data_IF_593830172721
#
_entry.id   IF_593830172721
#
_cell.length_a   1.000
_cell.length_b   1.000
_cell.length_c   1.000
_cell.angle_alpha   90.00
_cell.angle_beta   90.00
_cell.angle_gamma   90.00
#
_symmetry.space_group_name_H-M   'P 1'
#
loop_
_entity.id
_entity.type
_entity.pdbx_description
1 polymer ?
#
# COMPACT_ATOMS: atom_id res chain seq x y z
N UNK A 1 6.78 -63.41 9.52
CA UNK A 1 6.90 -62.29 10.43
C UNK A 1 7.31 -61.39 9.77
N UNK A 2 8.32 -61.57 8.69
CA UNK A 2 9.01 -60.01 7.99
C UNK A 2 7.89 -59.63 6.79
N UNK A 3 6.90 -60.52 5.99
CA UNK A 3 6.32 -59.73 4.98
C UNK A 3 5.06 -59.05 5.25
N UNK A 4 4.32 -59.03 6.56
CA UNK A 4 3.67 -57.84 6.80
C UNK A 4 4.35 -56.77 7.36
N UNK A 5 5.55 -56.37 7.56
CA UNK A 5 6.26 -55.53 8.16
C UNK A 5 6.71 -54.51 6.67
N UNK A 6 7.25 -55.53 5.75
CA UNK A 6 7.26 -54.96 4.51
C UNK A 6 6.07 -54.14 3.60
N UNK A 7 5.32 -54.50 3.86
CA UNK A 7 3.95 -54.35 3.62
C UNK A 7 2.96 -53.05 4.30
N UNK A 8 3.59 -52.99 5.74
CA UNK A 8 3.02 -51.66 6.53
C UNK A 8 4.18 -50.05 6.47
N UNK A 9 5.63 -51.18 6.23
CA UNK A 9 6.28 -49.91 5.78
C UNK A 9 6.19 -49.04 4.19
N UNK A 10 6.01 -50.22 3.34
CA UNK A 10 5.83 -49.64 2.07
C UNK A 10 4.59 -48.95 1.61
N UNK A 11 3.43 -49.14 2.73
CA UNK A 11 2.42 -48.53 2.50
C UNK A 11 2.46 -47.12 3.20
N UNK A 12 2.72 -47.10 4.10
CA UNK A 12 3.32 -45.27 4.34
C UNK A 12 4.21 -44.77 4.13
N UNK A 13 5.48 -45.18 2.93
CA UNK A 13 6.07 -44.68 2.36
C UNK A 13 5.30 -44.00 1.13
N UNK A 14 4.20 -45.51 0.61
CA UNK A 14 3.55 -45.03 -0.61
C UNK A 14 2.63 -43.61 -0.16
N UNK A 15 2.42 -43.04 0.98
CA UNK A 15 1.26 -42.49 1.62
C UNK A 15 1.81 -41.05 1.57
N UNK A 16 3.69 -41.20 1.75
CA UNK A 16 4.13 -39.81 1.95
C UNK A 16 4.60 -39.17 0.62
N UNK A 17 4.56 -40.08 -0.41
CA UNK A 17 4.89 -40.02 -2.22
C UNK A 17 4.00 -39.10 -3.00
N UNK A 18 2.37 -38.80 -1.86
CA UNK A 18 1.45 -38.22 -2.86
C UNK A 18 0.84 -36.96 -2.08
N UNK A 19 0.87 -36.35 -0.68
CA UNK A 19 1.19 -35.14 -0.62
C UNK A 19 1.70 -33.88 -1.09
N UNK A 20 1.19 -33.11 -2.29
CA UNK A 20 1.33 -32.28 -2.47
C UNK A 20 0.84 -31.46 -1.29
N UNK A 21 1.70 -30.73 -0.12
CA UNK A 21 1.75 -30.03 0.32
C UNK A 21 0.55 -29.48 0.20
N UNK A 22 -0.71 -29.69 1.08
CA UNK A 22 -2.11 -28.42 1.14
C UNK A 22 -1.33 -26.76 1.87
N UNK A 23 -0.40 -26.90 2.55
CA UNK A 23 -0.03 -25.68 3.39
C UNK A 23 0.87 -25.03 2.21
N UNK A 24 1.06 -23.88 2.07
CA UNK A 24 1.59 -22.97 1.73
C UNK A 24 2.01 -21.67 2.70
N UNK A 25 3.59 -21.58 2.64
CA UNK A 25 3.77 -20.60 3.90
C UNK A 25 4.75 -19.53 3.11
N UNK A 26 4.67 -18.40 2.88
CA UNK A 26 5.31 -17.54 2.14
C UNK A 26 5.45 -16.11 3.20
N UNK A 27 5.62 -14.98 2.61
CA UNK A 27 6.18 -13.97 2.57
C UNK A 27 6.86 -12.82 2.26
N UNK A 28 6.92 -11.94 2.64
CA UNK A 28 7.84 -10.63 2.35
C UNK A 28 8.04 -9.67 3.56
N UNK A 29 9.33 -9.16 3.53
CA UNK A 29 9.67 -8.44 4.19
C UNK A 29 11.35 -7.49 3.86
N UNK A 30 11.10 -6.13 4.88
CA UNK A 30 12.12 -5.42 3.97
C UNK A 30 12.76 -4.34 5.04
N UNK A 31 14.19 -4.03 5.36
CA UNK A 31 14.98 -3.68 6.03
C UNK A 31 15.20 -2.27 5.25
N UNK A 32 15.88 -0.88 6.19
CA UNK A 32 15.90 0.14 5.15
C UNK A 32 17.17 1.35 6.56
N UNK A 33 17.73 2.20 5.93
CA UNK A 33 18.31 3.00 5.84
C UNK A 33 17.98 3.98 5.37
N UNK A 34 17.62 5.13 5.75
CA UNK A 34 17.42 6.70 5.30
C UNK A 34 17.96 7.38 5.45
N UNK A 35 18.39 8.53 4.74
CA UNK A 35 19.69 9.78 5.04
C UNK A 35 18.57 10.97 4.63
N UNK A 36 17.63 11.75 5.43
CA UNK A 36 17.39 12.90 4.63
C UNK A 36 17.65 14.50 5.01
N UNK A 37 17.95 15.30 4.22
CA UNK A 37 19.26 16.13 3.44
C UNK A 37 17.85 17.16 4.07
N UNK A 38 16.69 17.13 4.63
CA UNK A 38 16.12 18.49 5.24
C UNK A 38 15.33 17.91 6.59
N UNK A 39 14.97 18.91 7.35
CA UNK A 39 14.16 19.19 8.06
C UNK A 39 13.39 18.00 8.21
N UNK A 40 12.99 17.35 9.59
CA UNK A 40 11.88 16.51 10.23
C UNK A 40 10.96 17.74 11.12
N UNK A 41 11.15 18.59 11.40
CA UNK A 41 10.51 19.22 12.20
C UNK A 41 8.87 19.71 11.60
N UNK A 42 7.69 19.43 12.52
CA UNK A 42 6.34 19.54 12.32
C UNK A 42 6.04 21.30 11.33
N UNK A 43 6.53 21.88 11.72
CA UNK A 43 6.37 23.61 11.24
C UNK A 43 7.17 23.58 10.26
N UNK A 44 8.04 22.73 9.56
CA UNK A 44 9.33 22.90 8.22
C UNK A 44 8.12 23.54 6.65
N UNK A 45 6.94 23.61 7.15
CA UNK A 45 5.90 23.62 5.73
C UNK A 45 5.16 25.37 6.28
N UNK A 46 5.54 25.82 7.48
CA UNK A 46 4.66 27.00 7.89
C UNK A 46 5.57 27.97 8.30
N UNK A 47 6.83 27.28 8.35
CA UNK A 47 8.09 28.02 8.74
C UNK A 47 9.48 28.00 8.14
N UNK A 48 9.18 27.82 7.06
CA UNK A 48 10.58 26.95 5.24
C UNK A 48 11.92 27.73 5.52
N UNK A 49 12.12 28.99 6.32
CA UNK A 49 13.24 29.71 6.12
C UNK A 49 13.91 29.28 8.10
N UNK A 50 13.32 28.96 8.56
CA UNK A 50 13.43 28.38 9.89
C UNK A 50 13.96 27.24 10.15
N UNK A 51 13.37 25.85 8.95
CA UNK A 51 14.21 24.97 8.68
C UNK A 51 15.29 24.42 8.29
N UNK A 52 15.83 25.51 7.02
CA UNK A 52 15.94 25.16 5.50
C UNK A 52 17.35 24.56 5.71
N UNK A 53 18.13 25.21 6.97
CA UNK A 53 19.55 24.45 7.30
C UNK A 53 19.63 24.05 8.93
N UNK A 54 18.60 23.42 9.00
CA UNK A 54 18.37 22.19 9.92
C UNK A 54 19.27 20.56 9.56
N UNK A 55 19.89 20.51 10.30
CA UNK A 55 20.49 19.14 10.06
C UNK A 55 20.48 17.96 9.42
N UNK A 56 21.28 17.24 8.48
CA UNK A 56 20.13 15.94 8.23
C UNK A 56 20.38 14.96 9.00
N UNK A 57 18.44 14.44 9.25
CA UNK A 57 18.96 13.12 10.15
C UNK A 57 18.69 11.59 9.29
N UNK A 58 19.06 10.83 10.09
CA UNK A 58 19.14 9.38 9.59
C UNK A 58 18.08 8.16 10.23
N UNK A 59 17.89 7.21 10.01
CA UNK A 59 16.98 6.16 10.43
C UNK A 59 17.33 5.00 10.11
N UNK A 60 16.81 3.76 11.11
CA UNK A 60 16.92 2.83 10.36
C UNK A 60 15.64 2.21 10.57
N UNK A 61 14.83 1.29 9.96
CA UNK A 61 13.57 1.28 9.77
C UNK A 61 13.12 -0.52 8.91
N UNK A 62 12.23 -1.27 9.93
CA UNK A 62 11.81 -2.14 9.00
C UNK A 62 10.52 -2.13 8.58
N UNK A 63 9.79 -1.62 7.45
CA UNK A 63 8.81 -1.16 7.40
C UNK A 63 7.75 -2.21 7.35
N UNK A 64 7.73 -3.10 6.64
CA UNK A 64 7.03 -4.14 6.68
C UNK A 64 7.67 -5.53 6.79
N UNK A 65 7.18 -6.68 7.80
CA UNK A 65 7.46 -7.61 7.63
C UNK A 65 6.32 -8.53 7.96
N UNK A 66 5.78 -9.54 6.58
CA UNK A 66 4.34 -10.17 6.44
C UNK A 66 4.74 -11.77 5.96
N UNK A 67 3.80 -12.72 6.95
CA UNK A 67 3.90 -13.80 6.76
C UNK A 67 2.53 -14.11 5.86
N UNK A 68 2.73 -14.83 5.03
CA UNK A 68 1.52 -15.27 4.38
C UNK A 68 1.29 -16.72 4.73
N UNK A 69 -0.29 -17.76 5.28
CA UNK A 69 -0.24 -18.75 5.30
C UNK A 69 -1.71 -19.06 4.02
N UNK A 70 -1.24 -20.14 3.44
CA UNK A 70 -2.63 -20.33 2.28
C UNK A 70 -2.67 -21.89 2.68
N UNK A 71 -4.09 -22.37 2.66
CA UNK A 71 -4.78 -23.55 2.96
C UNK A 71 -5.36 -24.18 1.78
N UNK A 72 -4.67 -25.38 1.28
CA UNK A 72 -6.12 -25.94 0.16
C UNK A 72 -6.88 -27.36 0.58
N UNK A 73 -8.44 -26.57 1.35
CA UNK A 73 -8.91 -28.03 1.39
C UNK A 73 -9.37 -28.85 0.52
N UNK A 74 -9.34 -28.79 -0.46
CA UNK A 74 -9.52 -29.80 -2.01
C UNK A 74 -11.03 -28.67 -2.77
N UNK A 75 -11.42 -29.76 -3.17
CA UNK A 75 -12.74 -29.56 -4.17
C UNK A 75 -12.67 -28.01 -4.23
N UNK A 76 -11.37 -27.50 -4.24
CA UNK A 76 -11.90 -25.94 -5.51
C UNK A 76 -11.92 -25.11 -3.80
N UNK A 77 -11.78 -25.25 -2.58
CA UNK A 77 -12.17 -24.39 -1.17
C UNK A 77 -10.60 -24.21 -1.09
N UNK A 78 -10.11 -23.17 -0.89
CA UNK A 78 -8.90 -22.42 -0.25
C UNK A 78 -8.85 -21.15 0.88
N UNK A 79 -8.28 -21.52 1.47
CA UNK A 79 -7.96 -20.18 2.91
C UNK A 79 -6.75 -19.59 2.39
N UNK A 80 -6.62 -17.84 3.02
CA UNK A 80 -5.57 -17.62 3.03
C UNK A 80 -6.10 -16.12 4.07
N UNK A 81 -4.56 -16.27 4.84
CA UNK A 81 -4.36 -15.36 5.37
C UNK A 81 -2.98 -14.63 5.35
N UNK A 82 -2.65 -13.26 5.99
CA UNK A 82 -1.46 -12.35 5.88
C UNK A 82 -1.48 -11.56 6.92
N UNK A 83 -0.39 -11.59 7.81
CA UNK A 83 -0.56 -10.99 8.97
C UNK A 83 1.19 -9.86 8.82
N UNK A 84 0.64 -8.78 8.57
CA UNK A 84 2.00 -7.70 8.91
C UNK A 84 2.21 -7.24 10.53
N UNK A 85 3.59 -6.62 10.22
CA UNK A 85 4.12 -6.24 11.48
C UNK A 85 4.77 -5.16 10.94
N UNK A 86 4.33 -4.17 10.98
CA UNK A 86 5.15 -2.72 10.74
C UNK A 86 5.65 -2.61 11.91
N UNK A 87 6.93 -1.25 11.53
CA UNK A 87 7.87 -0.50 12.06
C UNK A 87 8.62 -1.38 13.47
N UNK A 88 8.92 -2.95 12.87
CA UNK A 88 9.36 -3.69 14.19
C UNK A 88 8.20 -4.27 14.77
N UNK A 89 6.67 -3.89 14.50
CA UNK A 89 5.41 -4.74 15.67
C UNK A 89 5.79 -3.82 16.64
N UNK A 90 4.95 -4.78 17.33
CA UNK A 90 4.61 -3.91 18.96
C UNK A 90 5.29 -3.70 19.96
N UNK A 91 6.77 -3.25 19.42
CA UNK A 91 8.07 -3.05 19.92
C UNK A 91 7.66 -1.73 21.20
N UNK A 92 8.20 -1.15 21.84
CA UNK A 92 8.76 0.16 22.80
C UNK A 92 8.75 0.78 22.01
N UNK A 93 8.29 2.07 21.68
CA UNK A 93 8.82 3.08 20.58
C UNK A 93 8.67 4.43 21.58
N UNK A 94 9.81 5.60 21.47
CA UNK A 94 9.08 6.73 22.35
C UNK A 94 8.88 7.41 20.68
N UNK A 95 7.51 7.97 21.27
CA UNK A 95 6.74 8.82 20.51
C UNK A 95 6.65 10.38 20.82
N UNK A 96 7.23 11.09 19.67
CA UNK A 96 7.43 12.47 20.08
C UNK A 96 5.72 12.77 20.17
N UNK A 97 5.05 13.10 20.76
CA UNK A 97 3.40 13.63 20.70
C UNK A 97 3.63 15.16 20.65
N UNK A 98 3.96 15.42 19.32
CA UNK A 98 3.84 16.87 18.60
C UNK A 98 2.32 17.47 18.59
N UNK A 99 1.41 16.69 18.79
CA UNK A 99 0.18 16.42 18.81
C UNK A 99 -0.96 17.21 19.75
N UNK A 100 -0.02 17.59 20.91
CA UNK A 100 -0.89 18.10 21.73
C UNK A 100 -0.07 19.72 22.23
N UNK A 101 -0.14 20.29 21.23
CA UNK A 101 0.29 22.12 21.47
C UNK A 101 1.90 21.96 21.84
N UNK A 102 2.59 21.20 22.00
CA UNK A 102 3.99 22.10 21.73
C UNK A 102 4.30 21.30 23.41
N UNK A 103 3.65 20.63 24.02
CA UNK A 103 4.02 19.82 24.96
C UNK A 103 5.38 18.63 24.56
N UNK A 104 6.21 18.69 24.97
CA UNK A 104 7.45 17.79 24.55
C UNK A 104 6.93 16.40 25.83
N UNK A 105 5.92 15.81 25.55
CA UNK A 105 5.79 14.74 26.33
C UNK A 105 6.99 13.80 25.79
N UNK A 106 7.67 13.19 26.12
CA UNK A 106 8.17 11.84 25.95
C UNK A 106 7.26 10.40 26.74
N UNK A 107 6.19 10.33 25.30
CA UNK A 107 5.69 9.28 25.92
C UNK A 107 6.40 7.80 25.55
N UNK A 108 6.05 6.68 26.42
CA UNK A 108 6.21 5.22 25.87
C UNK A 108 5.54 4.68 25.30
N UNK A 109 5.26 4.84 23.71
CA UNK A 109 4.38 3.92 23.08
C UNK A 109 4.77 2.53 22.49
N UNK A 110 3.52 2.18 22.24
CA UNK A 110 4.02 0.62 21.37
C UNK A 110 4.38 1.10 19.88
N UNK A 111 5.45 0.63 19.58
CA UNK A 111 6.35 1.32 18.44
C UNK A 111 6.00 0.28 17.22
N UNK A 112 5.01 0.47 15.85
CA UNK A 112 4.84 -0.48 14.57
C UNK A 112 3.27 -1.17 15.30
N UNK A 113 3.01 -1.85 14.47
CA UNK A 113 1.67 -2.27 14.31
C UNK A 113 1.56 -3.77 14.12
N UNK A 114 0.94 -4.29 14.86
CA UNK A 114 0.66 -6.03 13.88
C UNK A 114 -0.87 -5.53 13.54
N UNK A 115 -1.02 -5.93 12.27
CA UNK A 115 -2.34 -6.39 11.02
C UNK A 115 -2.64 -7.41 10.86
N UNK A 116 -3.40 -7.70 11.09
CA UNK A 116 -4.49 -8.66 9.79
C UNK A 116 -4.96 -8.09 8.27
N UNK A 117 -3.45 -8.29 7.76
CA UNK A 117 -4.26 -7.89 6.44
C UNK A 117 -4.94 -8.48 5.01
N UNK A 118 -4.79 -9.60 5.31
CA UNK A 118 -5.99 -10.70 5.02
C UNK A 118 -6.19 -11.72 5.64
N UNK A 119 -7.32 -12.16 5.39
CA UNK A 119 -8.24 -13.46 6.02
C UNK A 119 -9.44 -13.35 5.20
N UNK A 120 -9.44 -14.85 4.52
CA UNK A 120 -9.96 -14.68 3.44
C UNK A 120 -10.70 -16.69 3.27
N UNK A 121 -11.70 -16.60 3.21
CA UNK A 121 -11.98 -18.24 2.44
C UNK A 121 -12.76 -18.21 0.90
N UNK A 122 -11.71 -18.84 0.16
CA UNK A 122 -12.37 -18.52 -1.34
C UNK A 122 -13.00 -20.23 -2.04
N UNK A 123 -14.30 -19.98 -2.74
CA UNK A 123 -14.38 -21.07 -3.47
C UNK A 123 -14.34 -20.98 -5.24
N UNK A 124 -13.53 -21.86 -5.64
CA UNK A 124 -13.46 -21.98 -7.24
C UNK A 124 -14.59 -22.66 -7.91
N UNK A 125 -15.12 -22.63 -8.75
CA UNK A 125 -16.08 -23.00 -9.77
C UNK A 125 -15.44 -23.43 -10.79
N UNK A 126 -14.72 -22.55 -11.69
CA UNK A 126 -13.95 -22.63 -13.01
C UNK A 126 -12.73 -21.85 -12.42
N UNK A 127 -11.67 -21.80 -13.63
CA UNK A 127 -11.02 -20.46 -13.61
C UNK A 127 -11.63 -19.01 -14.19
N UNK A 128 -12.56 -19.19 -14.68
CA UNK A 128 -13.32 -17.55 -15.11
C UNK A 128 -14.53 -17.63 -13.71
N UNK A 129 -14.48 -18.59 -13.10
CA UNK A 129 -15.33 -17.79 -11.73
C UNK A 129 -14.87 -18.74 -10.50
N UNK A 130 -15.26 -17.52 -9.38
CA UNK A 130 -14.42 -17.88 -8.03
C UNK A 130 -15.14 -16.51 -7.30
N UNK A 131 -15.47 -17.22 -6.25
CA UNK A 131 -15.86 -16.22 -4.99
C UNK A 131 -14.74 -16.57 -4.06
N UNK A 132 -14.54 -15.42 -3.25
CA UNK A 132 -13.89 -15.30 -1.92
C UNK A 132 -14.93 -14.10 -1.02
N UNK A 133 -14.83 -14.59 0.04
CA UNK A 133 -15.76 -13.70 1.20
C UNK A 133 -14.41 -14.10 2.16
N UNK A 134 -14.35 -12.54 2.54
CA UNK A 134 -13.78 -12.37 3.92
C UNK A 134 -12.80 -10.78 4.08
N UNK A 135 -11.84 -10.52 4.48
CA UNK A 135 -11.24 -9.49 4.63
C UNK A 135 -10.02 -9.33 3.30
N UNK A 136 -10.11 -8.94 2.42
CA UNK A 136 -9.07 -8.96 0.93
C UNK A 136 -9.14 -7.61 0.35
N UNK A 137 -7.62 -7.91 -0.65
CA UNK A 137 -7.05 -6.74 -0.80
C UNK A 137 -8.27 -5.82 -2.07
N UNK A 138 -8.07 -4.14 -2.03
CA UNK A 138 -9.08 -3.77 -2.77
C UNK A 138 -7.92 -3.45 -3.95
N UNK A 139 -8.43 -4.30 -5.59
CA UNK A 139 -7.87 -4.20 -6.31
C UNK A 139 -7.79 -2.51 -7.18
N UNK A 140 -7.78 -2.01 -6.55
CA UNK A 140 -7.39 -0.47 -7.22
C UNK A 140 -6.20 -0.13 -7.22
N UNK A 141 -5.25 0.61 -7.91
CA UNK A 141 -3.93 1.14 -8.26
C UNK A 141 -3.22 0.06 -8.66
N UNK A 142 -1.73 0.44 -8.86
CA UNK A 142 -0.62 -0.61 -9.21
C UNK A 142 0.00 -0.98 -8.04
N UNK A 143 -0.15 -0.03 -7.42
CA UNK A 143 0.96 -0.15 -6.34
C UNK A 143 0.44 -1.13 -4.55
N UNK A 144 -0.94 -0.64 -4.99
CA UNK A 144 -1.80 -1.68 -3.86
C UNK A 144 -2.02 -2.39 -4.26
N UNK A 145 -2.66 -3.13 -5.73
CA UNK A 145 -2.50 -4.62 -6.07
C UNK A 145 -1.43 -5.24 -6.13
N UNK A 146 -0.44 -4.97 -6.08
CA UNK A 146 1.23 -5.61 -6.47
C UNK A 146 2.21 -4.84 -5.28
N UNK A 147 1.53 -4.71 -3.84
CA UNK A 147 2.52 -4.25 -3.22
C UNK A 147 3.52 -4.77 -2.21
N UNK A 148 4.06 -5.97 -2.40
CA UNK A 148 5.07 -6.29 -2.25
C UNK A 148 6.72 -5.86 -2.80
N UNK A 149 7.56 -5.88 -1.83
CA UNK A 149 8.97 -5.21 -2.13
C UNK A 149 9.75 -4.79 -3.63
N UNK A 150 9.49 -6.68 -4.05
CA UNK A 150 9.68 -7.02 -5.58
C UNK A 150 9.09 -6.04 -6.90
N UNK A 151 8.28 -5.83 -6.16
CA UNK A 151 7.21 -5.08 -7.29
C UNK A 151 7.32 -3.61 -8.07
N UNK A 152 8.17 -3.12 -6.99
CA UNK A 152 9.03 -1.50 -7.45
C UNK A 152 10.69 -1.58 -6.74
N UNK A 153 11.19 -0.24 -7.80
CA UNK A 153 12.83 -0.25 -7.63
C UNK A 153 12.99 0.99 -6.12
N UNK A 154 12.31 1.65 -5.81
CA UNK A 154 12.62 2.74 -4.91
C UNK A 154 12.54 1.70 -3.72
N UNK A 155 13.60 2.10 -2.83
CA UNK A 155 13.23 0.76 -1.38
C UNK A 155 12.14 1.12 -0.47
N UNK A 156 11.78 2.26 -0.43
CA UNK A 156 10.33 2.46 -0.42
C UNK A 156 9.07 2.43 -0.98
N UNK A 157 8.17 1.95 -0.67
CA UNK A 157 6.70 2.21 -1.75
C UNK A 157 6.78 3.17 -2.30
N UNK A 158 5.85 3.39 -3.88
CA UNK A 158 5.96 4.77 -4.34
C UNK A 158 5.01 5.41 -3.77
N UNK A 159 5.35 6.94 -3.48
CA UNK A 159 4.73 8.22 -2.95
C UNK A 159 3.20 7.76 -3.19
N UNK A 160 2.89 8.76 -4.53
CA UNK A 160 2.00 9.35 -4.98
C UNK A 160 0.56 8.48 -4.94
N UNK A 161 0.37 7.12 -5.04
CA UNK A 161 -0.73 6.19 -4.88
C UNK A 161 -0.63 6.13 -3.24
N UNK A 162 0.58 5.79 -2.72
CA UNK A 162 0.26 5.70 -1.20
C UNK A 162 0.16 6.36 -0.49
N UNK A 163 -0.17 7.96 -1.02
CA UNK A 163 -0.50 9.26 -0.36
C UNK A 163 -2.27 9.52 -0.27
N UNK A 164 -2.71 8.86 -1.90
CA UNK A 164 -3.74 9.48 -2.02
C UNK A 164 -5.23 8.48 -1.48
N UNK A 165 -4.83 6.83 -1.76
CA UNK A 165 -5.51 5.91 -1.20
C UNK A 165 -4.81 5.08 0.05
N UNK A 166 -5.51 4.49 0.70
CA UNK A 166 -5.01 3.64 1.74
C UNK A 166 -3.74 2.70 0.96
N UNK A 167 -2.69 2.30 2.03
CA UNK A 167 -1.84 1.73 1.36
C UNK A 167 -1.85 0.12 1.38
N UNK A 168 -1.80 -0.79 0.99
CA UNK A 168 -2.04 -2.19 1.37
C UNK A 168 -3.53 -2.24 1.69
N UNK A 169 -4.42 -1.60 0.47
CA UNK A 169 -5.70 -1.24 0.71
C UNK A 169 -6.45 -2.55 0.66
N UNK A 170 -6.96 -2.94 2.04
CA UNK A 170 -7.97 -4.32 2.13
C UNK A 170 -8.65 -3.95 3.42
N UNK A 171 -10.03 -4.48 2.66
CA UNK A 171 -11.45 -4.25 3.39
C UNK A 171 -12.13 -5.87 3.32
N UNK A 172 -13.23 -5.51 4.52
CA UNK A 172 -14.00 -6.89 4.37
C UNK A 172 -15.43 -6.71 3.24
N UNK A 173 -15.84 -7.81 2.47
CA UNK A 173 -16.34 -7.59 1.43
C UNK A 173 -16.50 -9.00 0.88
N UNK A 174 -17.14 -9.19 -0.19
CA UNK A 174 -17.33 -10.18 -1.55
C UNK A 174 -16.90 -10.18 -2.48
N UNK A 175 -15.62 -10.85 -2.82
CA UNK A 175 -15.12 -10.54 -4.22
C UNK A 175 -15.50 -11.50 -5.19
N UNK A 176 -15.81 -11.48 -6.92
CA UNK A 176 -16.00 -11.73 -7.55
C UNK A 176 -15.11 -12.07 -8.47
N UNK A 177 -14.23 -13.32 -9.05
CA UNK A 177 -13.17 -12.87 -10.11
C UNK A 177 -13.04 -13.77 -10.87
N UNK A 178 -12.22 -13.86 -12.10
CA UNK A 178 -11.86 -15.18 -12.56
C UNK A 178 -10.71 -14.50 -14.31
N UNK A 179 -10.70 -15.44 -14.93
CA UNK A 179 -9.55 -15.51 -15.85
C UNK A 179 -10.39 -16.09 -17.43
N UNK A 180 -10.43 -15.11 -18.30
CA UNK A 180 -10.99 -15.46 -19.41
C UNK A 180 -10.18 -15.29 -20.50
N UNK A 181 -9.23 -15.33 -21.30
CA UNK A 181 -8.60 -15.75 -22.29
C UNK A 181 -7.29 -14.97 -22.06
N UNK A 182 -6.70 -13.72 -22.47
CA UNK A 182 -5.72 -13.01 -21.68
C UNK A 182 -6.15 -11.84 -20.71
N UNK A 183 -7.44 -12.04 -20.37
CA UNK A 183 -8.30 -11.11 -19.26
C UNK A 183 -8.30 -11.60 -17.79
N UNK A 184 -8.23 -10.99 -16.43
CA UNK A 184 -8.03 -11.23 -15.64
C UNK A 184 -9.47 -10.24 -14.90
N UNK A 185 -10.24 -9.89 -13.99
CA UNK A 185 -11.29 -9.39 -13.78
C UNK A 185 -11.87 -9.53 -12.51
N UNK A 186 -12.08 -8.57 -11.71
CA UNK A 186 -12.61 -8.71 -10.78
C UNK A 186 -13.98 -7.47 -10.29
N UNK A 187 -14.57 -8.30 -9.23
CA UNK A 187 -15.64 -6.93 -8.69
C UNK A 187 -15.57 -7.16 -7.06
N UNK A 188 -15.75 -6.75 -6.65
CA UNK A 188 -16.18 -6.52 -5.46
C UNK A 188 -17.31 -5.77 -4.49
N UNK A 189 -17.93 -6.20 -3.83
CA UNK A 189 -18.90 -5.70 -2.63
C UNK A 189 -17.98 -5.51 -1.20
N UNK A 190 -17.83 -4.43 -0.67
CA UNK A 190 -17.16 -3.58 0.55
C UNK A 190 -18.21 -3.02 1.30
N UNK A 191 -17.37 -3.29 2.86
CA UNK A 191 -17.20 -1.98 3.88
C UNK A 191 -17.45 -0.82 3.12
N UNK A 192 -18.09 0.03 3.26
CA UNK A 192 -17.38 1.51 2.97
C UNK A 192 -15.93 2.00 3.82
N UNK A 193 -15.43 3.48 3.33
CA UNK A 193 -14.30 3.51 3.82
C UNK A 193 -15.17 5.32 5.02
N UNK A 194 -14.14 5.17 6.01
CA UNK A 194 -14.57 6.21 6.82
C UNK A 194 -14.11 7.66 6.73
N UNK A 195 -15.14 8.90 6.54
CA UNK A 195 -14.61 9.85 6.23
C UNK A 195 -14.18 11.23 7.25
N UNK A 196 -13.94 10.41 8.68
CA UNK A 196 -13.64 10.62 9.76
C UNK A 196 -12.32 10.97 9.87
N UNK A 197 -11.78 9.98 9.37
CA UNK A 197 -10.14 9.75 8.77
C UNK A 197 -9.67 10.36 7.70
N UNK A 198 -10.31 11.21 6.87
CA UNK A 198 -9.89 11.91 5.75
C UNK A 198 -9.16 12.86 6.16
N UNK A 199 -8.16 13.26 5.29
CA UNK A 199 -7.04 14.54 5.72
C UNK A 199 -6.81 15.30 4.97
N UNK A 200 -6.22 16.57 4.46
CA UNK A 200 -5.51 17.09 3.53
C UNK A 200 -4.67 17.13 3.30
N UNK A 201 -3.77 15.78 3.86
CA UNK A 201 -2.39 15.58 3.74
C UNK A 201 -2.41 13.88 2.89
N UNK A 202 -3.61 13.06 2.99
CA UNK A 202 -3.89 12.20 2.79
C UNK A 202 -4.81 11.56 2.35
N UNK A 203 -5.56 12.43 1.88
CA UNK A 203 -7.59 12.81 1.18
C UNK A 203 -8.18 11.58 1.76
N UNK A 204 -8.07 10.18 1.12
CA UNK A 204 -8.77 9.07 2.06
C UNK A 204 -8.18 7.77 2.27
N UNK A 205 -6.43 8.16 2.62
CA UNK A 205 -5.61 7.64 3.06
C UNK A 205 -5.96 6.26 4.13
N UNK A 206 -6.60 7.24 5.17
CA UNK A 206 -6.90 6.61 6.66
C UNK A 206 -8.31 6.12 6.82
N UNK A 207 -8.69 6.20 5.94
CA UNK A 207 -10.37 5.88 6.01
C UNK A 207 -10.74 4.83 5.86
N UNK A 208 -9.72 3.78 5.73
CA UNK A 208 -10.30 2.35 5.99
C UNK A 208 -10.17 1.73 7.35
N UNK A 209 -9.07 2.58 8.48
CA UNK A 209 -8.89 2.37 9.78
C UNK A 209 -10.22 2.80 10.63
N UNK A 210 -10.93 1.55 11.55
CA UNK A 210 -12.12 1.96 12.39
C UNK A 210 -12.04 1.65 13.99
N UNK A 211 -12.54 2.31 14.90
CA UNK A 211 -11.87 3.06 15.91
C UNK A 211 -11.88 1.20 16.83
N UNK A 212 -12.58 0.81 16.93
CA UNK A 212 -12.74 -0.42 17.43
C UNK A 212 -13.59 -1.66 16.93
N UNK A 213 -14.15 -1.42 15.76
CA UNK A 213 -14.64 -2.98 15.34
C UNK A 213 -13.70 -3.30 13.88
N UNK A 214 -13.25 -4.33 13.39
CA UNK A 214 -12.37 -4.75 12.19
C UNK A 214 -13.08 -3.30 10.94
N UNK A 215 -14.08 -3.59 10.64
CA UNK A 215 -14.74 -2.55 9.86
C UNK A 215 -16.13 -2.45 9.98
N UNK A 216 -16.76 -1.14 10.49
CA UNK A 216 -17.92 -0.61 10.18
C UNK A 216 -18.17 -0.34 8.81
N UNK A 217 -19.71 -1.49 8.68
CA UNK A 217 -20.35 -1.60 7.67
C UNK A 217 -21.86 -1.07 7.43
N UNK A 218 -21.78 0.47 8.00
CA UNK A 218 -23.04 1.32 8.10
C UNK A 218 -23.07 2.11 6.54
N UNK A 219 -22.15 2.07 5.39
CA UNK A 219 -22.53 2.10 4.13
C UNK A 219 -21.28 1.07 3.59
N UNK A 220 -21.65 0.87 2.47
CA UNK A 220 -21.09 0.15 1.09
C UNK A 220 -19.98 0.94 0.07
N UNK A 221 -19.18 -0.13 -0.36
CA UNK A 221 -18.20 0.49 -1.35
C UNK A 221 -18.28 -0.83 -2.83
N UNK A 222 -18.04 -0.39 -3.64
CA UNK A 222 -17.32 -1.57 -4.98
C UNK A 222 -16.83 -1.31 -5.17
N UNK A 223 -15.43 -2.24 -5.83
CA UNK A 223 -14.39 -2.21 -6.33
C UNK A 223 -14.30 -2.88 -7.82
N UNK A 224 -13.92 -2.63 -9.02
CA UNK A 224 -13.81 -3.50 -10.06
C UNK A 224 -11.94 -3.17 -10.53
N UNK A 225 -11.80 -4.58 -11.69
CA UNK A 225 -10.71 -4.08 -12.00
C UNK A 225 -10.58 -5.26 -13.27
N UNK A 226 -9.80 -4.88 -14.40
CA UNK A 226 -9.86 -5.47 -15.09
C UNK A 226 -8.17 -5.55 -15.68
N UNK A 227 -7.89 -6.56 -15.97
CA UNK A 227 -6.22 -6.54 -16.51
C UNK A 227 -5.87 -7.29 -17.85
N UNK A 228 -5.50 -6.71 -18.51
CA UNK A 228 -5.40 -7.09 -20.29
C UNK A 228 -3.73 -8.09 -20.50
N UNK A 229 -3.56 -8.92 -20.66
CA UNK A 229 -2.26 -9.83 -20.74
C UNK A 229 -1.69 -10.12 -22.46
N UNK A 230 -3.04 -9.37 -23.70
CA UNK A 230 -2.31 -10.19 -25.15
C UNK A 230 -1.01 -9.80 -25.19
N UNK A 231 -0.46 -8.92 -24.75
CA UNK A 231 0.77 -8.60 -25.52
C UNK A 231 1.97 -9.26 -24.46
N UNK A 232 2.43 -10.25 -25.27
CA UNK A 232 3.60 -10.77 -24.21
C UNK A 232 4.18 -10.05 -23.39
N UNK A 233 4.82 -10.15 -22.44
CA UNK A 233 5.38 -8.99 -21.84
C UNK A 233 4.60 -7.50 -21.00
N UNK A 234 3.47 -7.40 -21.79
CA UNK A 234 2.72 -6.69 -21.47
C UNK A 234 1.33 -6.69 -20.32
N UNK A 235 1.37 -5.92 -19.25
CA UNK A 235 0.01 -6.00 -18.30
C UNK A 235 -0.37 -4.70 -18.83
N UNK A 236 -2.25 -4.41 -18.76
CA UNK A 236 -2.61 -3.43 -18.32
C UNK A 236 -3.79 -3.53 -17.92
N UNK A 237 -4.06 -2.70 -16.91
CA UNK A 237 -4.95 -3.05 -15.91
C UNK A 237 -5.98 -1.39 -15.62
N UNK A 238 -6.97 -1.62 -15.59
CA UNK A 238 -7.95 -0.29 -15.48
C UNK A 238 -8.78 -1.06 -14.27
N UNK A 239 -9.29 -0.34 -13.17
CA UNK A 239 -9.58 -0.03 -11.82
C UNK A 239 -9.76 0.88 -11.56
N UNK A 240 -11.17 1.20 -10.35
CA UNK A 240 -12.16 1.87 -10.14
C UNK A 240 -12.29 1.46 -8.29
N UNK A 241 -13.00 2.36 -7.52
CA UNK A 241 -14.16 1.81 -6.27
C UNK A 241 -15.11 3.72 -6.42
N UNK A 242 -16.27 2.85 -5.92
CA UNK A 242 -17.33 3.80 -5.67
C UNK A 242 -17.66 3.72 -4.64
N UNK A 243 -18.07 4.39 -3.80
CA UNK A 243 -18.77 4.06 -2.60
C UNK A 243 -19.09 5.22 -1.66
N UNK A 244 -20.03 5.53 -0.34
CA UNK A 244 -20.06 6.35 0.43
C UNK A 244 -19.20 5.90 2.01
N UNK A 245 -18.84 7.52 2.71
CA UNK A 245 -17.99 7.54 3.52
C UNK A 245 -18.36 8.00 4.51
N UNK A 246 -19.29 8.85 4.61
CA UNK A 246 -20.13 10.11 5.77
C UNK A 246 -20.72 9.27 6.24
N UNK A 247 -20.83 8.93 7.75
CA UNK A 247 -21.82 8.24 8.49
C UNK A 247 -21.12 6.70 8.73
N UNK A 248 -20.16 6.35 7.73
CA UNK A 248 -19.61 5.28 8.37
C UNK A 248 -18.62 5.60 9.78
N UNK A 249 -19.38 5.18 10.45
CA UNK A 249 -18.35 5.24 11.84
C UNK A 249 -19.69 4.86 12.77
N UNK A 250 -19.12 4.43 14.32
CA UNK A 250 -20.17 4.75 15.01
C UNK A 250 -21.08 5.73 15.24
N UNK A 251 -22.64 5.55 15.48
CA UNK A 251 -23.35 6.72 16.53
C UNK A 251 -22.82 7.09 17.53
N UNK A 252 -21.97 8.45 17.52
CA UNK A 252 -21.73 9.31 18.75
C UNK A 252 -23.40 9.78 18.94
N UNK A 253 -23.35 10.24 20.48
CA UNK A 253 -24.83 10.14 21.18
C UNK A 253 -24.63 12.14 20.74
N UNK A 254 -24.01 12.11 20.20
CA UNK A 254 -24.18 14.21 20.64
C UNK A 254 -24.24 14.50 19.45
N UNK A 255 -23.92 13.93 18.18
CA UNK A 255 -24.17 14.83 17.06
C UNK A 255 -24.50 14.08 16.23
N UNK A 256 -26.00 14.78 15.29
CA UNK A 256 -26.68 14.12 14.14
C UNK A 256 -26.08 14.39 12.81
N UNK A 257 -24.85 13.61 12.74
CA UNK A 257 -24.10 13.05 11.59
C UNK A 257 -25.87 13.83 10.15
N UNK A 258 -25.59 14.48 9.48
CA UNK A 258 -26.31 14.91 8.91
C UNK A 258 -26.22 13.84 7.56
N UNK A 259 -27.66 13.16 8.11
CA UNK A 259 -27.98 12.09 6.85
C UNK A 259 -27.99 12.81 5.41
N UNK A 260 -28.47 14.00 5.07
CA UNK A 260 -28.07 14.59 4.22
C UNK A 260 -26.87 14.35 3.07
N UNK A 261 -25.98 14.54 3.67
CA UNK A 261 -24.25 14.50 2.99
C UNK A 261 -23.77 13.02 3.05
N UNK A 262 -23.46 12.37 1.70
CA UNK A 262 -23.00 11.47 1.49
C UNK A 262 -22.05 10.64 1.30
N UNK A 263 -21.10 11.91 1.21
CA UNK A 263 -19.09 11.64 1.10
C UNK A 263 -19.11 10.64 -0.05
N UNK A 264 -19.47 10.90 -0.88
CA UNK A 264 -19.10 10.07 -2.39
C UNK A 264 -17.73 10.04 -2.59
N UNK A 265 -17.29 8.59 -2.72
CA UNK A 265 -15.85 8.57 -3.10
C UNK A 265 -16.29 8.26 -4.68
N UNK A 266 -15.15 8.50 -5.90
CA UNK A 266 -15.26 7.59 -7.23
C UNK A 266 -13.83 8.14 -7.35
N UNK A 267 -13.16 6.92 -7.74
CA UNK A 267 -11.82 6.63 -8.06
C UNK A 267 -11.79 5.86 -9.03
N UNK A 268 -10.93 6.45 -10.18
CA UNK A 268 -10.46 5.92 -11.32
C UNK A 268 -9.23 5.51 -11.36
N UNK A 269 -8.23 4.79 -11.97
CA UNK A 269 -6.77 4.13 -12.00
C UNK A 269 -6.60 3.51 -13.40
N UNK A 270 -5.76 3.81 -14.37
CA UNK A 270 -5.05 3.05 -14.97
C UNK A 270 -3.57 2.93 -14.85
N UNK A 271 -2.89 1.49 -14.73
CA UNK A 271 -2.00 1.25 -14.63
C UNK A 271 -1.15 0.30 -15.88
N UNK A 272 0.32 0.02 -16.15
CA UNK A 272 0.94 -0.97 -16.88
C UNK A 272 1.94 -1.26 -16.45
N UNK A 273 2.54 -2.66 -16.49
CA UNK A 273 3.92 -3.34 -16.62
C UNK A 273 3.96 -4.06 -17.54
N UNK A 274 4.97 -3.38 -18.16
CA UNK A 274 6.08 -3.97 -19.18
C UNK A 274 7.24 -4.93 -18.59
N UNK A 275 7.45 -6.17 -18.67
CA UNK A 275 8.63 -6.90 -18.66
C UNK A 275 9.34 -7.53 -19.50
N UNK A 276 9.89 -6.96 -20.48
CA UNK A 276 10.02 -8.14 -21.37
C UNK A 276 11.89 -7.02 -21.88
N UNK A 277 12.92 -7.56 -22.90
CA UNK A 277 13.79 -7.37 -23.19
C UNK A 277 15.00 -6.39 -22.47
N UNK A 278 15.30 -7.60 -20.98
CA UNK A 278 15.77 -6.96 -19.89
C UNK A 278 15.39 -5.66 -19.57
N UNK A 279 14.21 -5.19 -19.91
CA UNK A 279 13.44 -3.95 -19.06
C UNK A 279 12.46 -4.67 -18.29
N UNK A 280 11.84 -3.48 -16.88
CA UNK A 280 11.07 -3.28 -16.70
C UNK A 280 10.78 -2.30 -16.58
N UNK A 281 9.74 -1.98 -16.91
CA UNK A 281 8.68 -0.38 -16.86
C UNK A 281 7.16 -0.54 -16.36
N UNK A 282 7.04 -0.07 -15.52
CA UNK A 282 5.62 0.72 -14.63
C UNK A 282 4.99 1.77 -14.54
N UNK A 283 3.72 2.14 -15.04
CA UNK A 283 3.42 3.44 -14.87
C UNK A 283 2.36 3.06 -13.90
N UNK A 284 1.44 4.34 -13.59
CA UNK A 284 0.30 4.27 -13.45
C UNK A 284 -0.42 6.13 -13.38
N UNK A 285 -1.58 6.30 -13.43
CA UNK A 285 -2.42 7.23 -13.13
C UNK A 285 -3.73 7.21 -12.41
N UNK A 286 -4.09 7.57 -11.06
CA UNK A 286 -5.19 7.66 -10.40
C UNK A 286 -5.80 8.95 -10.24
N UNK A 287 -6.77 8.92 -10.37
CA UNK A 287 -7.79 10.47 -10.27
C UNK A 287 -8.81 9.90 -9.14
N UNK A 288 -9.13 10.95 -7.92
CA UNK A 288 -9.90 10.76 -7.17
C UNK A 288 -11.24 12.05 -6.95
N UNK A 289 -12.17 11.59 -6.61
CA UNK A 289 -13.11 13.19 -6.10
C UNK A 289 -13.95 12.52 -5.11
N UNK A 290 -14.26 13.34 -4.36
CA UNK A 290 -14.75 13.43 -2.99
C UNK A 290 -15.77 14.37 -2.60
N UNK A 291 -17.50 13.65 -3.11
CA UNK A 291 -18.20 14.65 -2.70
C UNK A 291 -18.70 15.02 -1.59
N UNK A 292 -19.20 16.59 -1.16
CA UNK A 292 -19.35 17.13 -0.18
C UNK A 292 -18.53 17.08 0.70
N UNK A 293 -16.49 17.26 0.30
CA UNK A 293 -16.03 17.39 1.19
C UNK A 293 -15.65 18.88 1.85
N UNK A 294 -16.42 19.86 1.38
CA UNK A 294 -16.32 20.92 2.07
C UNK A 294 -17.36 20.89 3.39
N UNK A 295 -18.36 19.89 3.39
CA UNK A 295 -18.93 19.84 4.73
C UNK A 295 -18.50 18.82 5.91
N UNK A 296 -17.09 18.16 5.60
CA UNK A 296 -16.45 17.32 6.64
C UNK A 296 -15.81 18.02 7.30
N UNK A 297 -15.39 19.31 7.20
CA UNK A 297 -15.14 20.86 7.86
C UNK A 297 -16.27 20.79 9.09
N UNK A 298 -17.37 20.81 8.99
CA UNK A 298 -18.52 20.92 9.57
C UNK A 298 -19.26 20.40 10.24
N UNK A 299 -18.95 19.08 10.38
CA UNK A 299 -19.21 17.15 10.60
C UNK A 299 -18.95 17.10 12.32
N UNK A 300 -17.50 17.53 11.75
CA UNK A 300 -16.67 16.54 12.74
C UNK A 300 -16.10 18.19 13.77
N UNK A 301 -17.07 18.05 14.66
CA UNK A 301 -16.40 18.88 15.95
C UNK A 301 -15.07 19.03 16.58
N UNK A 302 -13.90 19.06 15.20
CA UNK A 302 -12.83 19.14 16.15
C UNK A 302 -12.31 20.20 16.48
N UNK A 303 -13.09 20.94 16.96
CA UNK A 303 -12.94 22.28 17.84
C UNK A 303 -12.25 22.41 19.16
N UNK A 304 -12.41 21.36 19.52
CA UNK A 304 -11.09 20.81 20.81
C UNK A 304 -9.83 19.75 21.36
N UNK A 305 -9.45 20.59 19.51
CA UNK A 305 -8.78 19.54 19.55
C UNK A 305 -7.30 20.63 19.48
N UNK A 306 -6.46 20.47 20.52
CA UNK A 306 -4.63 21.01 20.81
C UNK A 306 -3.84 20.82 19.77
N UNK A 307 -3.80 19.92 19.17
CA UNK A 307 -2.88 19.35 18.02
C UNK A 307 -2.91 20.27 16.56
N UNK A 308 -1.99 20.60 16.27
CA UNK A 308 -1.52 21.61 15.42
C UNK A 308 -1.69 20.48 13.77
N UNK A 309 -1.89 19.38 13.91
CA UNK A 309 -2.19 18.50 13.16
C UNK A 309 -3.97 18.44 12.85
N UNK A 310 -4.62 18.72 13.67
CA UNK A 310 -6.14 18.75 13.89
C UNK A 310 -6.70 19.94 13.34
N UNK A 311 -5.82 20.70 12.83
CA UNK A 311 -6.40 21.99 11.87
C UNK A 311 -6.67 21.29 10.39
N UNK A 312 -6.60 20.25 9.86
CA UNK A 312 -6.64 19.72 8.80
C UNK A 312 -8.02 19.01 8.75
N UNK A 313 -9.06 19.84 9.36
CA UNK A 313 -10.39 19.63 8.84
C UNK A 313 -11.29 19.67 7.61
N UNK A 314 -10.08 20.46 6.76
CA UNK A 314 -10.18 20.71 5.34
C UNK A 314 -9.73 18.99 4.87
N UNK A 315 -10.54 18.18 3.82
CA UNK A 315 -10.22 17.88 2.62
C UNK A 315 -10.50 18.15 1.40
N UNK A 316 -10.10 17.75 0.64
CA UNK A 316 -9.96 17.79 -0.94
C UNK A 316 -11.30 17.47 -1.13
N UNK A 317 -11.66 18.20 -2.32
CA UNK A 317 -12.83 17.36 -3.09
C UNK A 317 -12.23 16.11 -4.41
N UNK A 318 -10.96 16.57 -4.63
CA UNK A 318 -10.29 15.98 -5.67
C UNK A 318 -8.53 15.62 -5.39
N UNK A 319 -8.21 14.75 -5.87
CA UNK A 319 -7.13 14.19 -5.63
C UNK A 319 -6.47 13.24 -6.43
N UNK A 320 -5.10 13.22 -6.97
CA UNK A 320 -4.59 12.72 -8.43
C UNK A 320 -3.02 12.00 -7.60
N UNK A 321 -2.56 11.39 -8.51
CA UNK A 321 -1.18 10.69 -8.57
C UNK A 321 -0.94 10.42 -9.67
N UNK A 322 0.56 10.41 -10.50
CA UNK A 322 1.48 9.69 -11.16
C UNK A 322 1.97 9.65 -11.24
N UNK A 323 2.92 8.35 -11.85
CA UNK A 323 4.02 7.91 -11.51
C UNK A 323 4.24 6.61 -12.72
N UNK A 324 5.53 7.15 -12.67
CA UNK A 324 6.13 5.73 -13.65
C UNK A 324 7.64 5.79 -13.63
N UNK A 325 8.05 4.29 -13.50
CA UNK A 325 9.31 3.75 -13.18
C UNK A 325 10.17 3.08 -14.89
N UNK A 326 11.15 2.74 -14.82
CA UNK A 326 11.88 1.92 -15.46
C UNK A 326 13.23 1.69 -15.01
N UNK A 327 13.43 0.50 -15.02
CA UNK A 327 14.94 0.07 -14.89
C UNK A 327 15.38 -1.25 -15.95
N UNK A 328 16.81 -1.76 -16.26
CA UNK A 328 16.94 -1.68 -17.27
C UNK A 328 18.06 -2.83 -16.51
N UNK A 329 18.26 -4.31 -17.06
CA UNK A 329 19.23 -5.07 -16.07
C UNK A 329 20.61 -5.18 -17.23
N UNK A 330 21.76 -4.72 -16.09
CA UNK A 330 22.84 -4.40 -16.95
C UNK A 330 23.54 -5.42 -16.66
N UNK A 331 23.61 -6.56 -16.17
CA UNK A 331 23.65 -8.01 -15.81
C UNK A 331 23.48 -8.73 -16.62
N UNK A 332 22.69 -8.62 -18.35
CA UNK A 332 22.29 -9.14 -18.71
C UNK A 332 22.99 -9.33 -20.29
N UNK A 333 23.63 -8.49 -19.92
CA UNK A 333 24.70 -8.01 -21.19
C UNK A 333 26.21 -8.88 -20.94
N UNK A 334 26.31 -9.15 -19.96
CA UNK A 334 27.27 -9.63 -19.00
C UNK A 334 27.56 -11.36 -18.99
N UNK A 335 27.91 -12.45 -20.07
CA UNK A 335 27.58 -13.74 -19.82
C UNK A 335 27.73 -14.26 -18.65
N UNK A 336 29.20 -14.45 -17.89
CA UNK A 336 29.31 -14.68 -16.68
C UNK A 336 27.71 -14.25 -15.64
N UNK A 337 27.35 -13.54 -15.56
CA UNK A 337 26.11 -13.22 -14.42
C UNK A 337 25.18 -13.43 -14.91
N UNK A 338 24.74 -13.44 -16.75
CA UNK A 338 23.74 -13.16 -16.95
C UNK A 338 23.15 -14.89 -16.53
N UNK A 339 24.32 -16.28 -16.79
CA UNK A 339 24.21 -17.60 -16.85
C UNK A 339 24.03 -17.92 -15.52
N UNK A 340 24.59 -17.26 -13.98
CA UNK A 340 24.81 -17.19 -12.88
C UNK A 340 22.94 -16.80 -12.20
N UNK A 341 22.22 -16.04 -13.46
CA UNK A 341 21.03 -15.34 -13.41
C UNK A 341 20.90 -14.48 -12.29
N UNK A 342 21.99 -13.76 -12.39
CA UNK A 342 21.80 -12.61 -11.30
C UNK A 342 21.69 -11.50 -11.85
N UNK A 343 20.50 -10.80 -11.59
CA UNK A 343 20.02 -9.56 -11.74
C UNK A 343 20.68 -7.82 -11.21
N UNK A 344 21.37 -6.81 -12.07
CA UNK A 344 21.56 -5.74 -11.81
C UNK A 344 20.56 -4.70 -12.45
N UNK A 345 19.59 -4.17 -11.81
CA UNK A 345 19.24 -2.92 -12.23
C UNK A 345 19.41 -1.45 -12.10
N UNK A 346 20.07 -0.74 -13.15
CA UNK A 346 19.67 0.23 -12.95
C UNK A 346 18.48 1.72 -13.52
N UNK A 347 17.77 2.19 -12.41
CA UNK A 347 16.59 2.73 -12.36
C UNK A 347 16.27 3.96 -12.41
N UNK A 348 15.37 4.76 -13.06
CA UNK A 348 14.42 5.99 -12.35
C UNK A 348 13.44 5.67 -12.62
N UNK A 349 12.46 6.87 -11.92
CA UNK A 349 11.26 7.35 -11.66
C UNK A 349 11.38 8.60 -11.62
N UNK A 350 9.83 8.67 -11.51
CA UNK A 350 9.30 9.80 -11.57
C UNK A 350 7.68 9.91 -11.11
N UNK A 351 7.36 10.81 -10.11
CA UNK A 351 6.01 10.79 -9.65
C UNK A 351 5.82 12.00 -9.44
N UNK A 352 4.29 12.45 -9.59
CA UNK A 352 3.46 13.52 -9.66
C UNK A 352 1.93 13.24 -8.79
N UNK A 353 2.02 13.77 -7.47
CA UNK A 353 0.49 14.01 -6.66
C UNK A 353 0.29 14.68 -6.00
N UNK A 354 -0.91 15.07 -5.69
CA UNK A 354 -1.34 16.10 -4.85
C UNK A 354 -2.90 15.39 -3.95
N UNK A 355 -2.91 14.85 -2.92
CA UNK A 355 -3.94 14.96 -1.99
C UNK A 355 -4.95 16.25 -1.82
N UNK A 356 -4.74 17.24 -2.17
CA UNK A 356 -5.56 18.57 -1.70
C UNK A 356 -5.48 19.26 -3.01
N UNK A 357 -6.00 18.71 -4.09
CA UNK A 357 -6.00 19.19 -5.80
C UNK A 357 -7.39 20.42 -5.89
N UNK A 358 -8.37 20.40 -4.99
CA UNK A 358 -9.52 20.52 -5.78
C UNK A 358 -9.51 22.49 -5.42
N UNK A 359 -8.71 22.86 -4.20
CA UNK A 359 -8.42 24.08 -3.35
C UNK A 359 -7.81 25.08 -4.11
N UNK A 360 -7.86 25.76 -5.60
CA UNK A 360 -6.68 26.65 -5.96
C UNK A 360 -6.63 28.29 -4.88
N UNK A 361 -7.50 28.03 -4.26
CA UNK A 361 -7.65 29.49 -3.18
C UNK A 361 -6.81 29.50 -2.12
N UNK A 362 -6.93 28.38 -1.74
CA UNK A 362 -5.79 28.08 -0.29
C UNK A 362 -4.83 27.71 -0.14
N UNK A 363 -3.67 28.58 -0.24
CA UNK A 363 -2.35 28.50 -1.01
C UNK A 363 -1.93 27.82 0.54
N UNK A 364 -2.31 27.81 1.94
CA UNK A 364 -1.72 26.84 3.07
C UNK A 364 -1.31 25.38 2.77
N UNK A 365 -1.99 24.68 1.74
CA UNK A 365 -2.00 23.55 1.79
C UNK A 365 -0.81 23.49 0.36
N UNK A 366 -0.12 23.95 -0.18
CA UNK A 366 0.66 24.14 -1.38
C UNK A 366 1.73 22.69 -1.14
N UNK A 367 2.43 22.49 0.20
CA UNK A 367 2.93 21.57 -0.07
C UNK A 367 3.10 20.13 0.21
N UNK A 368 1.35 20.08 -0.33
CA UNK A 368 1.02 18.90 -0.50
C UNK A 368 1.46 18.61 -1.89
N UNK A 369 1.30 19.22 -2.59
CA UNK A 369 1.73 19.49 -4.46
C UNK A 369 3.09 18.89 -4.53
N UNK A 370 3.55 17.64 -4.57
CA UNK A 370 4.82 16.94 -4.64
C UNK A 370 5.14 16.76 -6.10
N UNK A 371 6.38 16.97 -6.86
CA UNK A 371 6.65 16.43 -7.90
C UNK A 371 8.29 15.74 -7.24
N UNK A 372 8.25 14.48 -7.64
CA UNK A 372 9.49 13.22 -7.28
C UNK A 372 9.93 12.60 -8.21
N UNK A 373 11.24 12.96 -8.17
CA UNK A 373 12.54 11.87 -8.72
C UNK A 373 12.79 11.11 -7.81
N UNK A 374 13.16 9.82 -8.59
CA UNK A 374 14.49 8.58 -7.77
C UNK A 374 15.43 8.47 -8.89
N UNK A 375 16.61 7.99 -8.40
CA UNK A 375 17.43 6.92 -8.77
C UNK A 375 18.05 6.14 -8.48
N UNK A 376 18.44 5.04 -8.89
CA UNK A 376 18.99 3.71 -8.27
C UNK A 376 19.28 2.53 -8.64
N UNK A 377 19.68 2.27 -8.51
CA UNK A 377 20.20 0.67 -8.36
C UNK A 377 19.49 -0.71 -7.75
N UNK A 378 19.13 -1.58 -8.20
CA UNK A 378 18.60 -2.90 -7.34
C UNK A 378 19.55 -3.89 -8.19
N UNK A 379 19.98 -4.51 -6.66
CA UNK A 379 20.95 -5.89 -7.47
C UNK A 379 20.12 -7.45 -7.19
N UNK A 380 20.08 -8.41 -7.30
CA UNK A 380 18.97 -9.43 -7.00
C UNK A 380 20.44 -10.80 -7.46
N UNK A 381 20.96 -11.17 -6.19
CA UNK A 381 22.11 -12.18 -6.19
C UNK A 381 20.71 -13.38 -6.68
N UNK A 382 19.75 -13.77 -6.10
CA UNK A 382 18.42 -14.53 -6.24
C UNK A 382 16.95 -13.76 -6.82
N UNK A 383 16.34 -14.56 -7.15
CA UNK A 383 14.99 -14.15 -7.45
C UNK A 383 14.01 -13.35 -6.37
N UNK A 384 14.27 -14.22 -5.10
CA UNK A 384 13.67 -13.53 -3.97
C UNK A 384 14.11 -12.64 -3.19
N UNK A 385 14.94 -11.90 -3.43
CA UNK A 385 16.10 -11.10 -2.38
C UNK A 385 16.46 -9.68 -3.26
N UNK A 386 16.38 -8.77 -3.24
CA UNK A 386 16.75 -7.50 -3.79
C UNK A 386 17.38 -6.41 -2.70
N UNK A 387 18.88 -6.51 -3.23
CA UNK A 387 19.65 -5.32 -2.17
C UNK A 387 19.54 -3.54 -3.25
N UNK A 388 19.22 -2.51 -2.55
CA UNK A 388 18.45 -1.46 -3.31
C UNK A 388 18.97 -0.28 -2.69
N UNK A 389 19.30 0.49 -4.02
CA UNK A 389 20.16 1.81 -3.26
C UNK A 389 19.41 3.35 -4.33
N UNK A 390 19.51 3.91 -3.48
CA UNK A 390 18.53 5.44 -4.23
C UNK A 390 18.85 7.08 -3.75
N UNK A 391 19.04 7.65 -4.55
CA UNK A 391 18.44 8.90 -4.30
C UNK A 391 17.58 9.36 -4.65
N UNK A 392 16.52 9.99 -3.93
CA UNK A 392 15.28 10.49 -4.25
C UNK A 392 15.33 12.07 -3.73
N UNK A 393 14.39 12.85 -4.60
CA UNK A 393 14.31 14.60 -4.25
C UNK A 393 12.71 14.77 -4.84
N UNK A 394 11.99 15.25 -3.78
CA UNK A 394 10.71 15.63 -3.60
C UNK A 394 10.95 16.87 -3.73
N UNK A 395 10.29 17.73 -5.14
CA UNK A 395 10.43 18.89 -5.44
C UNK A 395 8.73 19.77 -5.04
N UNK A 396 8.85 20.72 -4.41
CA UNK A 396 7.86 21.63 -3.39
C UNK A 396 7.52 23.11 -4.17
N UNK A 397 6.74 23.56 -3.58
CA UNK A 397 6.68 24.78 -4.33
C UNK A 397 7.26 25.90 -3.99
N UNK A 398 7.60 26.97 -4.65
CA UNK A 398 8.89 28.16 -4.41
C UNK A 398 9.32 28.45 -2.69
N UNK A 399 7.80 27.92 -2.24
CA UNK A 399 8.10 28.54 -0.77
C UNK A 399 8.02 28.05 0.35
N UNK A 400 8.28 26.44 -0.13
CA UNK A 400 8.73 25.74 0.28
C UNK A 400 10.25 25.18 0.09
N UNK A 401 10.87 24.74 1.22
CA UNK A 401 12.14 23.65 1.11
C UNK A 401 11.89 22.23 0.73
N UNK A 402 13.01 21.87 -0.68
CA UNK A 402 13.15 20.77 -1.34
C UNK A 402 13.31 19.41 -0.51
N UNK A 403 12.73 18.33 -0.41
CA UNK A 403 12.92 17.56 0.35
C UNK A 403 14.18 16.10 -0.01
N UNK A 404 15.35 16.55 -0.82
CA UNK A 404 16.62 15.30 -1.30
C UNK A 404 16.74 14.16 0.29
N UNK A 405 17.11 12.62 -0.42
CA UNK A 405 17.27 12.03 0.15
C UNK A 405 18.03 10.57 0.03
N UNK A 406 18.71 10.10 0.42
CA UNK A 406 19.55 8.61 0.15
C UNK A 406 18.66 7.50 1.02
N UNK A 407 18.62 6.48 0.10
CA UNK A 407 17.61 5.06 1.00
C UNK A 407 18.86 4.06 0.52
N UNK A 408 18.40 3.15 1.27
CA UNK A 408 19.39 1.85 1.35
C UNK A 408 18.13 1.08 2.09
N UNK A 409 18.09 -0.05 1.65
CA UNK A 409 17.48 -1.12 1.90
C UNK A 409 17.65 -2.38 1.25
N UNK A 410 17.44 -3.90 2.14
CA UNK A 410 17.32 -5.05 1.74
C UNK A 410 15.66 -5.80 1.42
N UNK A 411 15.35 -6.64 0.66
CA UNK A 411 14.11 -6.78 0.74
C UNK A 411 13.87 -8.50 0.10
N UNK A 412 12.80 -8.95 0.66
CA UNK A 412 12.63 -10.45 0.34
C UNK A 412 11.30 -10.75 -0.02
N UNK A 413 10.75 -11.02 -0.89
CA UNK A 413 9.50 -11.94 -1.40
C UNK A 413 9.64 -12.82 -1.69
N UNK A 414 8.44 -13.98 -1.51
CA UNK A 414 8.94 -15.55 -1.75
C UNK A 414 7.60 -16.37 -0.77
N UNK A 415 7.55 -17.63 -1.84
CA UNK A 415 6.67 -18.66 -0.37
C UNK A 415 7.89 -19.69 -0.26
N UNK A 416 8.07 -19.76 0.74
CA UNK A 416 8.76 -20.88 1.62
C UNK A 416 8.23 -22.27 1.71
N UNK A 417 8.60 -23.19 0.93
CA UNK A 417 8.01 -24.75 1.17
C UNK A 417 8.90 -25.75 2.18
#
# INVERSE_FOLDING_TARGET
MNRLVLAFTATICALTVSAQSRLSVGGYGEAAFSRNFYSDHVSRYSQPEEHKDDPSHGRFDIPHVVVWLGYDFGKGWTLGTEIEFEHGGTGIAYEKEDEEGGEWEQETEKGGEVELEQFWLQKSFARWANIRIGHIVVPVGLNNAHHEPLNFFTVYRPEGENTIMPSTWHQTGVSLWGRYKDFRYEAQLLAGLNADNFTNVGWIKKGHKSPMEFDVANKYATAVRIDNYSIPGLRIGLSGYYGHSIGNTYPTEKEGVSTKYKGRIAIGSIDFTYQAHNWIIRGQADYGYLGSADQLKYMYNRKNSKSPFKHSAYVSGNAYAIGIEAGYDIFSQIAVLRDKKEKFYVFGRYEAYNPYASDTKNTSYGYTKVNRIAAGINYMPVKEIVVKAEYSHRFLDSQYNNEPSINIGIAYAGLFR
#
